data_IF_871640806215
#
_entry.id   IF_871640806215
#
_cell.length_a   1.000
_cell.length_b   1.000
_cell.length_c   1.000
_cell.angle_alpha   90.00
_cell.angle_beta   90.00
_cell.angle_gamma   90.00
#
_symmetry.space_group_name_H-M   'P 1'
#
loop_
_entity.id
_entity.type
_entity.pdbx_description
1 polymer ?
#
# COMPACT_ATOMS: atom_id res chain seq x y z
N UNK A 1 14.22 7.85 1.50
CA UNK A 1 13.29 8.00 0.24
C UNK A 1 12.20 9.25 0.91
N UNK A 2 11.89 9.81 0.69
CA UNK A 2 10.51 11.52 0.32
C UNK A 2 9.26 11.29 -0.91
N UNK A 3 8.73 11.11 0.20
CA UNK A 3 7.32 10.94 -0.67
C UNK A 3 6.22 12.22 -0.64
N UNK A 4 5.48 12.55 -1.73
CA UNK A 4 4.18 13.76 -1.54
C UNK A 4 3.37 12.57 -2.14
N UNK A 5 2.31 12.74 -1.52
CA UNK A 5 1.30 11.76 -1.56
C UNK A 5 0.23 12.48 -2.33
N UNK A 6 0.24 14.00 -2.62
CA UNK A 6 -0.70 14.55 -2.87
C UNK A 6 -0.37 16.03 -3.96
N UNK A 7 -0.11 15.50 -5.44
CA UNK A 7 -0.47 16.68 -5.95
C UNK A 7 -1.20 16.66 -6.93
N UNK A 8 -2.21 17.64 -7.00
CA UNK A 8 -3.55 17.61 -7.84
C UNK A 8 -3.37 17.32 -9.30
N UNK A 9 -4.16 16.69 -9.82
CA UNK A 9 -3.70 16.33 -11.20
C UNK A 9 -5.17 17.15 -12.06
N UNK A 10 -4.80 17.34 -12.96
CA UNK A 10 -5.90 17.54 -14.10
C UNK A 10 -5.30 17.76 -15.44
N UNK A 11 -6.18 16.88 -16.50
CA UNK A 11 -5.51 16.17 -18.10
C UNK A 11 -5.54 17.78 -18.52
N UNK A 12 -5.84 18.62 -18.32
CA UNK A 12 -5.54 20.04 -19.24
C UNK A 12 -4.47 21.01 -18.59
N UNK A 13 -3.98 20.52 -16.67
CA UNK A 13 -2.67 21.06 -16.38
C UNK A 13 -1.58 21.09 -17.51
N UNK A 14 -1.22 22.82 -17.82
CA UNK A 14 -0.11 22.64 -18.00
C UNK A 14 1.42 22.74 -17.97
N UNK A 15 1.07 23.26 -16.15
CA UNK A 15 2.20 23.44 -15.53
C UNK A 15 2.63 21.95 -14.58
N UNK A 16 1.46 21.11 -14.82
CA UNK A 16 1.84 19.76 -14.34
C UNK A 16 3.34 19.34 -14.45
N UNK A 17 4.14 19.02 -15.41
CA UNK A 17 5.53 18.50 -16.25
C UNK A 17 6.44 19.58 -15.48
N UNK A 18 6.05 21.15 -14.90
CA UNK A 18 7.34 21.61 -14.13
C UNK A 18 6.99 21.58 -13.14
N UNK A 19 5.61 21.59 -12.14
CA UNK A 19 5.75 21.30 -10.92
C UNK A 19 6.16 19.65 -10.40
N UNK A 20 6.27 18.53 -11.35
CA UNK A 20 7.16 17.42 -11.57
C UNK A 20 8.72 17.47 -11.46
N UNK A 21 9.10 18.27 -12.25
CA UNK A 21 10.49 18.76 -12.52
C UNK A 21 11.31 19.30 -11.13
N UNK A 22 10.13 20.36 -10.45
CA UNK A 22 10.45 20.67 -9.23
C UNK A 22 10.85 19.96 -8.11
N UNK A 23 9.51 19.32 -8.01
CA UNK A 23 9.72 18.35 -7.06
C UNK A 23 10.37 17.04 -6.99
N UNK A 24 11.17 16.69 -8.68
CA UNK A 24 12.02 15.83 -8.10
C UNK A 24 13.45 16.50 -7.56
N UNK A 25 13.43 18.01 -8.36
CA UNK A 25 14.71 19.15 -8.10
C UNK A 25 14.76 19.28 -6.01
N UNK A 26 13.36 19.46 -5.47
CA UNK A 26 13.67 19.97 -3.94
C UNK A 26 13.83 17.76 -3.10
N UNK A 27 14.29 16.67 -3.96
CA UNK A 27 14.56 15.81 -3.72
C UNK A 27 13.41 14.59 -3.04
N UNK A 28 12.42 14.89 -3.80
CA UNK A 28 11.12 14.08 -3.57
C UNK A 28 11.25 12.84 -4.24
N UNK A 29 11.22 11.50 -4.29
CA UNK A 29 11.60 10.29 -4.86
C UNK A 29 10.06 9.68 -5.10
N UNK A 30 9.29 9.64 -4.65
CA UNK A 30 7.35 8.74 -4.97
C UNK A 30 6.76 10.09 -4.83
N UNK A 31 5.55 10.26 -6.10
CA UNK A 31 4.71 11.28 -5.91
C UNK A 31 3.75 10.59 -6.09
N UNK A 32 2.19 11.19 -5.74
CA UNK A 32 0.82 10.31 -6.11
C UNK A 32 0.12 11.65 -6.92
N UNK A 33 -0.01 11.55 -8.19
CA UNK A 33 -1.09 12.33 -8.75
C UNK A 33 -2.47 12.30 -8.62
N UNK A 34 -3.29 13.07 -7.85
CA UNK A 34 -4.31 13.02 -7.35
C UNK A 34 -5.69 13.07 -7.80
N UNK A 35 -6.23 12.26 -7.80
CA UNK A 35 -7.71 12.71 -9.02
C UNK A 35 -8.67 13.13 -7.40
N UNK A 36 -9.67 14.18 -7.72
CA UNK A 36 -10.63 14.62 -6.87
C UNK A 36 -11.71 14.37 -7.65
N UNK A 37 -12.48 13.67 -6.63
CA UNK A 37 -13.81 13.54 -7.02
C UNK A 37 -14.87 13.96 -5.56
N UNK A 38 -16.12 14.62 -6.26
CA UNK A 38 -17.48 15.03 -5.24
C UNK A 38 -18.75 14.28 -5.73
N UNK A 39 -19.03 14.09 -4.74
CA UNK A 39 -20.50 13.81 -5.07
C UNK A 39 -20.71 12.15 -5.69
N UNK A 40 -21.85 12.11 -6.45
CA UNK A 40 -21.58 10.58 -6.81
C UNK A 40 -20.72 9.75 -7.56
N UNK A 41 -20.56 8.84 -7.63
CA UNK A 41 -19.35 7.98 -8.38
C UNK A 41 -20.04 7.73 -9.64
N UNK A 42 -18.82 7.79 -10.72
CA UNK A 42 -19.00 7.58 -11.67
C UNK A 42 -19.67 6.31 -12.56
N UNK A 43 -20.92 6.25 -13.37
CA UNK A 43 -21.05 4.51 -13.49
C UNK A 43 -20.16 3.76 -14.02
N UNK A 44 -19.27 4.65 -14.75
CA UNK A 44 -17.98 3.41 -14.69
C UNK A 44 -17.26 3.99 -14.41
N UNK A 45 -16.12 3.09 -13.33
CA UNK A 45 -14.87 3.79 -12.45
C UNK A 45 -13.90 3.09 -13.42
N UNK A 46 -12.63 4.10 -14.26
CA UNK A 46 -11.94 3.88 -14.51
C UNK A 46 -10.90 5.07 -13.73
N UNK A 47 -9.74 4.91 -14.10
CA UNK A 47 -8.44 5.79 -13.37
C UNK A 47 -8.57 6.96 -14.39
N UNK A 48 -8.51 8.22 -14.12
CA UNK A 48 -8.93 9.64 -14.63
C UNK A 48 -7.62 9.82 -15.02
N UNK A 49 -6.48 9.05 -14.37
CA UNK A 49 -4.65 9.16 -14.48
C UNK A 49 -4.32 8.20 -15.51
N UNK A 50 -3.86 8.35 -16.70
CA UNK A 50 -3.41 7.81 -17.83
C UNK A 50 -1.81 7.30 -17.12
N UNK A 51 -2.01 5.62 -17.58
CA UNK A 51 -0.69 5.18 -17.03
C UNK A 51 -0.41 4.50 -18.38
N UNK A 52 0.85 4.67 -19.87
CA UNK A 52 1.78 5.56 -19.13
C UNK A 52 1.33 7.11 -19.14
N UNK A 53 1.99 7.82 -18.25
CA UNK A 53 1.56 9.84 -18.20
C UNK A 53 2.07 9.66 -19.46
N UNK A 54 1.04 10.37 -20.34
CA UNK A 54 1.66 11.18 -21.71
C UNK A 54 2.34 12.49 -21.48
N UNK A 55 3.56 12.39 -21.07
CA UNK A 55 4.28 13.61 -20.24
C UNK A 55 5.84 13.37 -20.88
N UNK A 56 6.46 13.97 -22.16
CA UNK A 56 7.41 13.75 -22.47
C UNK A 56 9.02 14.01 -21.71
N UNK A 57 8.77 14.98 -20.56
CA UNK A 57 9.71 15.11 -20.13
C UNK A 57 9.59 14.93 -18.42
N UNK A 58 9.39 13.79 -18.52
CA UNK A 58 8.84 13.14 -16.78
C UNK A 58 10.68 12.82 -16.25
N UNK A 59 10.70 13.01 -14.96
CA UNK A 59 11.96 12.85 -14.15
C UNK A 59 12.34 11.34 -14.40
N UNK A 60 13.47 10.78 -14.36
CA UNK A 60 14.05 9.27 -14.61
C UNK A 60 13.74 9.16 -13.21
N UNK A 61 14.15 9.51 -12.24
CA UNK A 61 14.22 9.02 -10.64
C UNK A 61 13.01 8.60 -10.02
N UNK A 62 11.81 9.41 -10.50
CA UNK A 62 10.43 9.81 -9.85
C UNK A 62 9.58 8.84 -9.89
N UNK A 63 9.24 8.35 -9.13
CA UNK A 63 8.16 7.30 -9.21
C UNK A 63 6.77 7.71 -9.35
N UNK A 64 5.76 7.52 -10.37
CA UNK A 64 4.78 8.54 -9.86
C UNK A 64 3.19 7.12 -9.42
N UNK A 65 2.61 7.75 -8.60
CA UNK A 65 1.67 6.86 -8.23
C UNK A 65 -0.03 7.53 -8.88
N UNK A 66 -1.21 6.49 -8.73
CA UNK A 66 -2.30 7.29 -9.18
C UNK A 66 -2.86 7.27 -7.54
N UNK A 67 -3.30 8.44 -7.68
CA UNK A 67 -4.48 8.60 -6.00
C UNK A 67 -5.76 8.88 -6.55
N UNK A 68 -6.58 8.74 -5.70
CA UNK A 68 -8.13 9.32 -5.64
C UNK A 68 -8.13 9.79 -4.17
N UNK A 69 -9.13 10.76 -4.48
CA UNK A 69 -9.55 11.41 -3.08
C UNK A 69 -10.62 11.76 -3.55
N UNK A 70 -12.16 10.98 -2.64
CA UNK A 70 -13.55 11.15 -2.50
C UNK A 70 -14.05 11.86 -1.29
N UNK A 71 -14.37 12.97 -1.76
CA UNK A 71 -14.98 13.61 -0.85
C UNK A 71 -16.55 13.11 -0.28
N UNK A 72 -16.45 12.36 0.60
CA UNK A 72 -17.57 11.81 1.82
C UNK A 72 -18.68 12.65 2.28
N UNK A 73 -19.96 12.81 1.47
CA UNK A 73 -21.13 13.03 2.34
C UNK A 73 -22.23 12.32 2.53
N UNK A 74 -22.88 12.58 3.73
CA UNK A 74 -23.92 11.65 4.18
C UNK A 74 -24.61 10.78 3.58
N UNK A 75 -25.05 11.16 2.34
CA UNK A 75 -25.99 10.49 1.78
C UNK A 75 -25.74 9.07 0.61
N UNK A 76 -24.24 8.98 0.65
CA UNK A 76 -24.11 7.97 -0.52
C UNK A 76 -22.38 7.50 -1.01
N UNK A 77 -22.35 6.63 -0.91
CA UNK A 77 -21.05 5.85 -1.84
C UNK A 77 -20.54 4.94 -1.58
N UNK A 78 -20.36 4.14 -0.31
CA UNK A 78 -19.59 3.29 0.26
C UNK A 78 -19.71 1.92 -0.28
N UNK A 79 -21.01 1.60 -1.23
CA UNK A 79 -20.52 0.43 -2.27
C UNK A 79 -19.75 -0.04 -2.94
N UNK A 80 -19.34 1.62 -3.80
CA UNK A 80 -18.31 0.93 -4.74
C UNK A 80 -17.12 1.52 -4.16
N UNK A 81 -16.87 1.51 -2.96
CA UNK A 81 -15.36 1.99 -2.87
C UNK A 81 -14.21 0.92 -2.95
N UNK A 82 -14.35 -0.50 -2.64
CA UNK A 82 -13.81 -1.43 -3.29
C UNK A 82 -13.32 -1.49 -4.90
N UNK A 83 -14.43 -1.17 -6.00
CA UNK A 83 -13.93 -1.03 -7.39
C UNK A 83 -13.35 0.25 -7.46
N UNK A 84 -14.07 1.23 -6.58
CA UNK A 84 -12.85 2.35 -7.05
C UNK A 84 -11.40 1.86 -6.37
N UNK A 85 -10.69 1.68 -5.12
CA UNK A 85 -9.72 1.19 -4.80
C UNK A 85 -8.40 0.64 -5.32
N UNK A 86 -9.76 -0.94 -6.53
CA UNK A 86 -8.64 -1.46 -7.90
C UNK A 86 -8.88 -0.31 -8.60
N UNK A 87 -9.15 0.52 -9.30
CA UNK A 87 -8.85 1.28 -10.11
C UNK A 87 -7.70 2.25 -9.94
N UNK A 88 -7.25 2.57 -8.73
CA UNK A 88 -5.95 3.19 -8.37
C UNK A 88 -5.16 2.89 -7.45
N UNK A 89 -4.07 3.36 -7.46
CA UNK A 89 -2.60 3.26 -6.67
C UNK A 89 -2.79 3.31 -5.21
N UNK A 90 -3.60 4.28 -4.58
CA UNK A 90 -4.20 5.06 -3.26
C UNK A 90 -5.25 5.53 -3.44
N UNK A 91 -6.33 5.03 -2.12
CA UNK A 91 -7.33 5.53 -2.07
C UNK A 91 -7.95 6.35 -0.71
N UNK A 92 -7.89 7.75 -1.10
CA UNK A 92 -8.29 8.87 -0.07
C UNK A 92 -9.19 8.89 -0.08
N UNK A 93 -10.08 9.19 1.75
CA UNK A 93 -11.27 10.20 1.78
C UNK A 93 -11.26 11.56 2.54
N UNK A 94 -12.17 12.44 1.82
CA UNK A 94 -12.13 13.77 2.48
C UNK A 94 -13.63 13.78 3.29
N UNK A 95 -13.32 13.03 4.46
CA UNK A 95 -14.54 13.60 5.31
C UNK A 95 -14.53 15.39 5.54
N UNK A 96 -16.47 15.95 5.61
CA UNK A 96 -16.28 17.27 5.74
C UNK A 96 -17.35 17.42 6.95
N UNK A 97 -17.78 16.20 7.03
CA UNK A 97 -18.64 16.46 9.18
C UNK A 97 -18.39 15.52 10.28
N UNK A 98 -18.34 15.15 11.39
CA UNK A 98 -17.88 14.53 12.07
C UNK A 98 -18.58 13.04 12.07
N UNK A 99 -19.68 13.09 11.82
CA UNK A 99 -20.12 11.32 11.31
C UNK A 99 -19.61 10.77 9.77
N UNK A 100 -19.26 11.55 8.71
CA UNK A 100 -18.29 10.88 7.97
C UNK A 100 -17.03 10.45 8.34
N UNK A 101 -16.46 11.62 9.22
CA UNK A 101 -14.82 11.14 10.07
C UNK A 101 -15.63 9.75 10.25
N UNK A 102 -15.95 9.74 11.22
CA UNK A 102 -16.21 8.96 12.33
C UNK A 102 -16.30 7.61 11.40
N UNK A 103 -17.19 7.66 10.36
CA UNK A 103 -17.38 6.57 9.17
C UNK A 103 -16.23 6.02 8.11
N UNK A 104 -15.37 7.18 8.26
CA UNK A 104 -13.67 7.26 7.72
C UNK A 104 -12.77 6.28 8.39
N UNK A 105 -12.97 6.89 10.17
CA UNK A 105 -12.16 6.14 10.91
C UNK A 105 -12.28 4.39 11.11
N UNK A 106 -13.72 4.34 11.41
CA UNK A 106 -14.47 2.92 11.65
C UNK A 106 -14.33 1.69 10.59
N UNK A 107 -15.67 2.35 9.75
CA UNK A 107 -15.97 1.19 8.86
C UNK A 107 -15.34 1.37 6.92
N UNK A 108 -14.93 2.02 7.04
CA UNK A 108 -14.42 2.83 5.34
C UNK A 108 -13.56 1.92 5.13
N UNK A 109 -13.04 0.81 4.05
CA UNK A 109 -11.93 0.72 3.42
C UNK A 109 -11.22 2.05 3.20
N UNK A 110 -10.03 2.78 3.50
CA UNK A 110 -9.60 3.51 2.88
C UNK A 110 -8.00 3.65 2.98
N UNK A 111 -6.72 3.76 2.54
CA UNK A 111 -5.37 4.21 2.69
C UNK A 111 -5.50 5.68 3.51
N UNK A 112 -5.87 6.63 3.29
CA UNK A 112 -5.38 8.07 3.57
C UNK A 112 -6.95 8.74 4.28
N UNK A 113 -7.31 9.12 5.09
CA UNK A 113 -8.00 10.40 5.57
C UNK A 113 -7.38 12.02 5.22
N UNK A 114 -7.57 12.53 4.01
CA UNK A 114 -7.50 13.68 3.98
C UNK A 114 -8.35 15.00 3.78
N UNK A 115 -7.90 15.47 5.40
CA UNK A 115 -8.69 16.67 5.64
C UNK A 115 -8.60 17.66 4.94
N UNK A 116 -9.43 18.60 4.96
CA UNK A 116 -9.50 19.98 4.31
C UNK A 116 -9.26 20.64 6.29
N UNK A 117 -7.90 20.99 6.52
CA UNK A 117 -7.82 22.31 7.64
C UNK A 117 -7.55 23.44 7.73
N UNK A 118 -7.49 24.08 6.28
CA UNK A 118 -7.60 25.47 5.96
C UNK A 118 -9.20 25.97 6.45
N UNK A 119 -10.34 25.59 6.73
CA UNK A 119 -11.21 25.98 7.11
C UNK A 119 -11.87 26.00 8.57
N UNK A 120 -12.72 26.54 9.08
CA UNK A 120 -13.39 25.76 10.26
C UNK A 120 -13.85 24.79 10.46
N UNK A 121 -13.16 23.62 11.21
CA UNK A 121 -14.16 22.48 11.03
C UNK A 121 -15.02 22.73 12.06
N UNK A 122 -16.30 21.56 11.96
CA UNK A 122 -17.49 21.66 12.52
C UNK A 122 -17.31 20.88 14.15
N UNK A 123 -16.51 20.19 14.25
CA UNK A 123 -16.51 19.34 15.36
C UNK A 123 -14.53 18.98 15.55
N UNK A 124 -14.82 18.51 17.12
CA UNK A 124 -13.36 18.66 17.62
C UNK A 124 -12.56 16.96 17.35
N UNK A 125 -11.68 17.20 16.72
CA UNK A 125 -10.97 15.12 17.05
C UNK A 125 -10.87 14.72 18.10
N UNK A 126 -10.91 13.24 18.38
CA UNK A 126 -11.28 12.37 19.40
C UNK A 126 -10.10 11.44 18.89
N UNK A 127 -9.35 11.56 20.52
CA UNK A 127 -8.51 10.56 20.09
C UNK A 127 -8.60 8.60 20.76
N UNK A 128 -9.98 8.33 20.78
CA UNK A 128 -10.32 6.88 20.38
C UNK A 128 -10.68 6.83 19.21
N UNK A 129 -11.32 7.56 18.09
CA UNK A 129 -11.67 7.63 17.13
C UNK A 129 -9.96 7.54 16.08
N UNK A 130 -9.55 8.55 16.04
CA UNK A 130 -8.22 8.44 15.53
C UNK A 130 -7.36 7.07 16.04
N UNK A 131 -7.18 6.87 17.34
CA UNK A 131 -6.25 5.95 17.55
C UNK A 131 -6.89 4.31 16.56
N UNK A 132 -8.21 3.90 16.60
CA UNK A 132 -8.30 3.36 16.22
C UNK A 132 -8.16 3.00 14.10
N UNK A 133 -8.43 4.07 13.58
CA UNK A 133 -7.83 4.44 12.31
C UNK A 133 -6.89 4.45 12.39
N UNK A 134 -5.93 4.73 12.99
CA UNK A 134 -3.83 4.42 13.59
C UNK A 134 -4.14 2.92 13.29
N UNK A 135 -4.61 2.27 14.01
CA UNK A 135 -4.62 0.97 14.54
C UNK A 135 -4.82 0.00 13.37
N UNK A 136 -6.16 0.66 12.39
CA UNK A 136 -6.33 -0.08 11.11
C UNK A 136 -5.20 -0.30 10.13
N UNK A 137 -4.42 0.52 10.04
CA UNK A 137 -3.33 1.18 8.59
C UNK A 137 -4.03 2.05 8.22
N UNK A 138 -4.83 2.98 8.50
CA UNK A 138 -5.18 4.22 7.87
C UNK A 138 -4.21 5.23 8.65
N UNK A 139 -4.06 6.38 7.64
CA UNK A 139 -3.22 7.50 8.06
C UNK A 139 -4.09 9.10 7.95
N UNK A 140 -3.70 10.00 8.55
CA UNK A 140 -4.36 10.95 8.40
C UNK A 140 -3.46 11.88 7.55
N UNK A 141 -3.40 12.65 6.92
CA UNK A 141 -2.98 13.62 5.80
C UNK A 141 -3.26 14.82 6.22
N UNK A 142 -1.79 15.73 6.98
CA UNK A 142 -1.68 17.10 6.35
C UNK A 142 -1.40 17.91 5.37
N UNK A 143 -2.69 18.57 4.19
CA UNK A 143 -1.91 19.27 3.05
C UNK A 143 -1.58 20.54 3.74
N UNK A 144 -0.35 21.02 3.15
CA UNK A 144 0.71 21.85 3.75
C UNK A 144 -0.11 23.67 2.57
N UNK A 145 0.03 22.99 1.44
CA UNK A 145 0.06 24.44 0.19
C UNK A 145 -0.69 24.90 0.69
N UNK A 146 -1.71 24.72 0.79
CA UNK A 146 -3.53 25.29 0.80
C UNK A 146 -3.46 26.88 1.99
N UNK A 147 -2.75 26.47 3.35
CA UNK A 147 -2.23 27.50 4.16
C UNK A 147 -0.98 28.30 4.08
N UNK A 148 -0.35 27.85 3.09
CA UNK A 148 0.66 28.46 2.71
C UNK A 148 0.39 29.82 1.74
N UNK A 149 -0.21 29.15 0.89
CA UNK A 149 -0.38 29.95 -0.04
C UNK A 149 -2.20 30.49 0.00
N UNK A 150 -3.01 30.32 0.61
CA UNK A 150 -4.07 30.84 1.27
C UNK A 150 -4.10 32.19 1.71
N UNK A 151 -4.93 32.42 2.28
CA UNK A 151 -5.53 33.74 2.82
C UNK A 151 -5.62 33.52 4.48
N UNK A 152 -5.39 34.96 5.23
CA UNK A 152 -5.12 35.31 6.55
C UNK A 152 -5.67 33.89 7.14
N UNK A 153 -7.28 33.59 6.90
CA UNK A 153 -8.42 32.72 7.42
C UNK A 153 -7.77 31.60 7.30
N UNK A 154 -7.44 31.22 6.19
CA UNK A 154 -6.98 29.49 5.91
C UNK A 154 -5.88 28.99 6.65
N UNK A 155 -5.16 30.22 7.29
CA UNK A 155 -3.68 30.03 7.79
C UNK A 155 -3.61 29.78 8.85
N UNK A 156 -4.85 30.50 9.87
CA UNK A 156 -5.31 30.41 11.23
C UNK A 156 -5.38 29.55 11.21
N UNK A 157 -6.85 28.57 10.62
CA UNK A 157 -7.54 27.77 10.90
C UNK A 157 -6.65 26.08 10.60
N UNK A 158 -5.72 26.67 9.72
CA UNK A 158 -4.50 25.45 9.37
C UNK A 158 -4.14 24.97 10.57
N UNK A 159 -3.30 26.46 11.74
CA UNK A 159 -2.42 26.21 12.56
C UNK A 159 -3.45 25.53 13.36
N UNK A 160 -4.79 25.90 13.82
CA UNK A 160 -5.51 25.31 14.90
C UNK A 160 -5.68 24.07 14.70
N UNK A 161 -6.60 23.53 13.55
CA UNK A 161 -6.73 22.34 13.33
C UNK A 161 -5.70 21.35 13.26
N UNK A 162 -4.46 22.22 12.64
CA UNK A 162 -3.32 20.79 12.86
C UNK A 162 -2.70 20.38 14.17
N UNK A 163 -2.77 21.91 15.05
CA UNK A 163 -1.85 21.65 16.38
C UNK A 163 -3.42 20.19 17.03
N UNK A 164 -4.70 20.95 16.81
CA UNK A 164 -5.28 19.90 16.93
C UNK A 164 -5.65 18.65 17.28
N UNK A 165 -5.39 18.18 15.69
CA UNK A 165 -4.80 16.94 14.76
C UNK A 165 -3.91 16.31 15.58
N UNK A 166 -2.56 16.97 15.70
CA UNK A 166 -1.64 16.42 16.40
C UNK A 166 -1.62 15.72 17.94
N UNK A 167 -2.28 16.80 18.67
CA UNK A 167 -2.72 16.30 19.93
C UNK A 167 -3.68 15.46 19.67
N UNK A 168 -4.56 15.22 18.97
CA UNK A 168 -5.31 13.85 19.85
C UNK A 168 -5.11 13.02 18.50
N UNK A 169 -4.05 12.80 17.19
CA UNK A 169 -3.10 11.68 17.21
C UNK A 169 -2.29 10.95 18.33
N UNK A 170 -1.95 12.09 18.96
CA UNK A 170 -0.39 12.46 19.59
C UNK A 170 0.62 11.43 18.93
N UNK A 171 0.72 12.70 17.87
CA UNK A 171 1.53 13.01 16.69
C UNK A 171 1.90 11.23 15.72
N UNK A 172 1.28 10.51 16.04
CA UNK A 172 1.09 9.07 15.37
C UNK A 172 0.40 8.64 13.88
N UNK A 173 0.59 7.98 12.80
CA UNK A 173 -0.05 7.81 11.78
C UNK A 173 -0.45 8.98 10.96
N UNK A 174 0.82 10.30 10.76
CA UNK A 174 0.48 11.16 10.39
C UNK A 174 1.07 11.32 9.36
N UNK A 175 0.75 11.80 7.72
CA UNK A 175 1.78 12.13 6.28
C UNK A 175 1.29 13.38 6.32
N UNK A 176 2.69 14.58 5.70
CA UNK A 176 2.54 15.09 5.52
C UNK A 176 2.41 15.51 3.58
N UNK A 177 1.69 16.09 3.25
CA UNK A 177 1.74 16.66 1.51
C UNK A 177 1.72 17.89 0.74
N UNK A 178 2.26 17.71 -0.03
CA UNK A 178 1.72 19.76 -0.71
C UNK A 178 0.46 19.74 -0.62
N UNK A 179 -0.14 19.29 -1.42
CA UNK A 179 -1.32 19.40 -2.24
C UNK A 179 -1.33 20.86 -3.12
N UNK A 180 -0.17 20.62 -3.45
CA UNK A 180 0.19 22.19 -4.43
C UNK A 180 0.01 22.01 -5.81
N UNK A 181 -1.37 22.99 -5.96
CA UNK A 181 -1.31 23.31 -7.79
C UNK A 181 -0.49 23.62 -8.65
N UNK A 182 0.88 24.38 -8.16
CA UNK A 182 1.55 25.16 -9.04
C UNK A 182 2.99 24.80 -8.17
N UNK A 183 4.31 24.54 -9.19
CA UNK A 183 5.34 24.34 -8.24
C UNK A 183 5.66 25.49 -7.21
N UNK A 184 5.37 27.11 -6.78
CA UNK A 184 5.67 27.83 -6.15
C UNK A 184 5.12 27.14 -4.81
N UNK A 185 3.74 26.37 -5.12
CA UNK A 185 3.13 25.66 -3.69
C UNK A 185 4.30 24.57 -2.98
N UNK A 186 4.85 24.00 -3.67
CA UNK A 186 5.66 22.65 -3.24
C UNK A 186 6.88 23.62 -2.59
N UNK A 187 7.44 22.38 -1.52
CA UNK A 187 8.69 22.62 -0.29
C UNK A 187 9.34 21.49 -0.46
N UNK A 188 10.87 21.82 -0.29
CA UNK A 188 11.35 20.34 0.12
C UNK A 188 11.20 19.85 1.35
N UNK A 189 11.36 18.79 1.28
CA UNK A 189 10.69 17.81 2.57
C UNK A 189 11.44 18.15 3.81
N UNK A 190 12.61 18.49 3.89
CA UNK A 190 12.84 19.15 5.29
C UNK A 190 12.25 20.70 5.88
N UNK A 191 11.66 21.56 4.72
CA UNK A 191 11.23 22.49 5.18
C UNK A 191 9.64 22.30 5.57
N UNK A 192 8.90 21.41 4.66
CA UNK A 192 7.73 20.57 5.25
C UNK A 192 7.76 19.90 6.42
N UNK A 193 9.21 19.21 7.13
CA UNK A 193 9.21 19.01 8.53
C UNK A 193 9.54 20.21 9.36
N UNK A 194 9.71 21.22 8.96
CA UNK A 194 10.00 22.23 9.96
C UNK A 194 8.35 23.14 10.07
N UNK A 195 7.80 23.10 9.06
CA UNK A 195 6.36 23.61 8.89
C UNK A 195 5.91 23.13 9.51
N UNK A 196 5.56 21.67 9.68
CA UNK A 196 4.86 20.52 10.58
C UNK A 196 5.45 20.76 12.29
N UNK A 197 6.84 21.06 12.35
CA UNK A 197 6.89 21.38 13.68
C UNK A 197 6.75 22.57 14.25
N UNK A 198 6.15 23.87 13.51
CA UNK A 198 5.70 24.91 13.74
C UNK A 198 4.33 24.67 14.17
N UNK A 199 3.94 23.71 14.04
CA UNK A 199 2.49 23.23 14.36
C UNK A 199 2.67 22.01 15.72
N UNK A 200 3.51 21.86 15.98
CA UNK A 200 3.77 20.81 17.27
C UNK A 200 3.92 19.67 16.90
N UNK A 201 4.52 19.16 16.00
CA UNK A 201 4.78 18.14 15.96
C UNK A 201 6.36 17.83 15.63
N UNK A 202 7.10 16.88 16.68
CA UNK A 202 8.43 17.11 16.92
C UNK A 202 9.21 16.55 15.48
N UNK A 203 10.22 16.63 15.38
CA UNK A 203 11.27 16.67 14.35
C UNK A 203 11.36 14.74 13.88
N UNK A 204 11.91 14.43 14.65
CA UNK A 204 11.30 12.66 14.72
C UNK A 204 9.84 12.07 13.42
N UNK A 205 8.72 12.82 14.56
CA UNK A 205 7.56 12.31 14.00
C UNK A 205 7.53 13.14 12.14
N UNK A 206 7.61 14.65 12.39
CA UNK A 206 7.74 14.59 11.03
C UNK A 206 8.51 14.15 9.93
N UNK A 207 9.59 13.93 10.33
CA UNK A 207 10.36 13.07 9.23
C UNK A 207 9.95 11.61 9.01
N UNK A 208 9.45 10.72 9.77
CA UNK A 208 8.42 9.59 9.83
C UNK A 208 6.74 10.09 8.92
N UNK A 209 6.57 11.20 9.16
CA UNK A 209 5.15 11.27 7.92
C UNK A 209 5.57 12.15 6.98
N UNK A 210 7.13 12.00 6.31
CA UNK A 210 7.09 12.15 4.78
C UNK A 210 8.24 11.17 4.29
N UNK A 211 8.16 10.05 5.34
CA UNK A 211 9.29 8.99 4.55
C UNK A 211 8.96 7.54 4.93
N UNK A 212 8.86 7.41 6.92
CA UNK A 212 8.16 6.03 6.45
C UNK A 212 6.85 5.97 6.56
N UNK A 213 5.69 6.81 7.07
CA UNK A 213 4.36 6.48 7.11
C UNK A 213 4.03 6.37 5.30
N UNK A 214 4.42 7.32 4.82
CA UNK A 214 3.79 7.28 3.41
C UNK A 214 4.58 5.72 2.36
N UNK A 215 5.47 5.63 3.00
CA UNK A 215 5.59 4.43 2.56
C UNK A 215 5.10 3.44 2.53
N UNK A 216 4.68 3.15 4.23
CA UNK A 216 3.81 1.98 4.91
C UNK A 216 1.96 1.99 4.18
N UNK A 217 1.83 3.01 3.41
CA UNK A 217 0.57 3.62 2.78
C UNK A 217 1.07 2.74 1.47
N UNK A 218 1.73 3.23 0.23
CA UNK A 218 1.85 3.05 -0.48
C UNK A 218 2.02 1.56 -0.53
N UNK A 219 2.79 0.83 0.03
CA UNK A 219 3.46 -0.71 -0.18
C UNK A 219 1.85 -1.40 1.18
N UNK A 220 1.34 -1.04 1.63
CA UNK A 220 0.12 -1.65 2.21
C UNK A 220 -1.40 -1.47 1.04
N UNK A 221 -1.29 -0.16 0.21
CA UNK A 221 -2.19 -0.47 -0.88
C UNK A 221 -1.88 -1.20 -2.31
N UNK A 222 -0.28 -1.46 -2.18
CA UNK A 222 -0.08 -2.02 -3.79
C UNK A 222 -0.43 -3.80 -2.93
N UNK A 223 -0.06 -4.25 -1.51
CA UNK A 223 0.12 -5.04 -1.63
C UNK A 223 -2.09 -5.84 -1.55
N UNK A 224 -2.91 -4.64 -0.97
CA UNK A 224 -4.21 -4.84 -1.17
C UNK A 224 -4.57 -5.50 -2.85
N UNK A 225 -3.95 -4.12 -3.64
CA UNK A 225 -4.52 -4.77 -5.19
C UNK A 225 -3.77 -5.83 -5.29
N UNK A 226 -2.94 -6.05 -5.24
CA UNK A 226 -1.82 -7.25 -5.63
C UNK A 226 -2.09 -8.62 -5.23
N UNK A 227 -2.28 -8.91 -3.80
CA UNK A 227 -2.42 -9.82 -3.24
C UNK A 227 -3.81 -10.37 -2.77
N UNK A 228 -3.79 -11.50 -3.06
CA UNK A 228 -5.32 -12.29 -1.85
C UNK A 228 -4.76 -12.44 -0.63
N UNK A 229 -5.35 -11.86 0.18
CA UNK A 229 -5.57 -12.33 1.75
C UNK A 229 -3.64 -12.73 2.33
N UNK A 230 -3.01 -11.52 1.32
CA UNK A 230 -1.14 -11.52 2.51
C UNK A 230 -0.46 -12.17 1.44
N UNK A 231 -1.34 -12.94 0.54
CA UNK A 231 -0.57 -13.92 -0.59
C UNK A 231 -0.26 -13.21 -1.85
N UNK A 232 1.00 -13.21 -1.81
CA UNK A 232 1.81 -12.37 -3.15
C UNK A 232 2.37 -13.26 -3.83
N UNK A 233 1.39 -13.48 -5.41
CA UNK A 233 2.11 -13.89 -6.59
C UNK A 233 3.87 -13.42 -7.01
N UNK A 234 5.05 -14.02 -6.71
CA UNK A 234 5.78 -13.40 -7.33
C UNK A 234 6.38 -14.17 -8.89
N UNK A 235 6.05 -13.62 -9.65
CA UNK A 235 6.11 -13.63 -11.06
C UNK A 235 7.99 -13.66 -10.77
N UNK A 236 8.77 -14.46 -11.02
CA UNK A 236 10.25 -14.18 -11.22
C UNK A 236 10.38 -14.19 -13.08
N UNK A 237 10.72 -12.87 -13.09
CA UNK A 237 10.76 -12.21 -14.66
C UNK A 237 12.26 -12.62 -15.62
N UNK A 238 12.90 -13.96 -14.81
CA UNK A 238 14.28 -14.28 -15.39
C UNK A 238 15.79 -13.12 -14.98
N UNK A 239 16.83 -14.24 -15.24
CA UNK A 239 18.34 -13.04 -14.84
C UNK A 239 18.18 -12.29 -16.52
N UNK A 240 18.41 -11.40 -16.50
CA UNK A 240 18.70 -10.59 -17.46
C UNK A 240 20.15 -11.08 -18.25
N UNK A 241 20.79 -11.97 -19.36
CA UNK A 241 21.29 -12.32 -19.48
C UNK A 241 22.92 -10.85 -19.37
N UNK A 242 24.16 -11.12 -18.80
CA UNK A 242 25.36 -10.58 -19.51
C UNK A 242 25.23 -10.22 -20.34
N UNK A 243 25.82 -9.02 -20.96
CA UNK A 243 25.73 -8.83 -22.43
C UNK A 243 26.85 -9.87 -22.75
N UNK A 244 26.71 -10.30 -23.61
CA UNK A 244 27.72 -11.31 -24.67
C UNK A 244 28.44 -10.29 -25.20
N UNK A 245 29.19 -9.35 -24.97
CA UNK A 245 30.47 -9.02 -26.04
C UNK A 245 30.89 -9.89 -27.58
N UNK A 246 30.39 -9.49 -28.26
CA UNK A 246 30.59 -10.18 -29.44
C UNK A 246 31.57 -9.64 -30.20
N UNK A 247 32.76 -10.71 -30.33
CA UNK A 247 34.22 -10.51 -30.58
C UNK A 247 33.63 -10.89 -32.46
N UNK A 248 33.60 -9.69 -33.14
CA UNK A 248 33.64 -9.57 -34.12
C UNK A 248 34.64 -10.82 -34.67
N UNK A 249 34.82 -11.58 -35.24
CA UNK A 249 35.49 -12.67 -36.38
C UNK A 249 34.73 -12.38 -37.39
N UNK A 250 35.66 -11.54 -38.84
CA UNK A 250 35.19 -11.43 -39.40
C UNK A 250 35.24 -12.67 -40.82
N UNK A 251 34.35 -12.54 -41.50
CA UNK A 251 34.56 -14.33 -42.04
C UNK A 251 34.47 -13.98 -43.73
N UNK A 252 35.90 -13.93 -43.72
CA UNK A 252 35.86 -14.15 -45.54
C UNK A 252 34.92 -14.84 -46.58
N UNK A 253 34.57 -14.52 -47.64
CA UNK A 253 33.63 -15.22 -48.47
C UNK A 253 34.41 -16.01 -49.45
N UNK A 254 33.83 -17.04 -49.78
CA UNK A 254 34.45 -18.21 -50.89
C UNK A 254 33.36 -19.03 -51.26
N UNK A 255 32.24 -18.46 -52.58
CA UNK A 255 31.28 -19.28 -53.30
C UNK A 255 31.50 -20.09 -53.93
N UNK A 256 30.90 -21.30 -53.60
CA UNK A 256 30.64 -22.64 -54.71
C UNK A 256 28.92 -22.93 -54.99
N UNK A 257 28.73 -23.41 -55.90
CA UNK A 257 27.63 -24.16 -56.77
C UNK A 257 27.14 -24.63 -56.23
N UNK A 258 25.94 -25.39 -56.18
CA UNK A 258 25.81 -26.76 -55.95
C UNK A 258 23.93 -27.10 -56.13
N UNK A 259 23.10 -27.12 -57.42
CA UNK A 259 22.19 -28.32 -58.31
C UNK A 259 21.23 -28.61 -56.80
N UNK A 260 20.13 -28.02 -57.78
CA UNK A 260 18.55 -28.61 -57.74
C UNK A 260 18.34 -29.77 -57.09
N UNK A 261 17.29 -30.36 -56.47
CA UNK A 261 16.45 -30.75 -56.87
C UNK A 261 14.48 -30.78 -56.12
N UNK A 262 13.35 -31.21 -56.59
CA UNK A 262 12.51 -31.22 -55.94
C UNK A 262 12.18 -32.55 -56.35
N UNK A 263 10.99 -33.15 -55.30
CA UNK A 263 9.58 -33.78 -55.56
C UNK A 263 8.71 -33.80 -54.79
N UNK A 264 7.55 -33.12 -54.59
CA UNK A 264 6.24 -33.10 -54.95
C UNK A 264 5.63 -34.30 -54.30
N UNK A 265 4.51 -34.73 -53.70
CA UNK A 265 3.53 -34.66 -54.30
C UNK A 265 3.21 -35.78 -53.11
N UNK A 266 1.81 -36.13 -52.30
CA UNK A 266 0.48 -36.05 -52.93
C UNK A 266 -0.43 -36.28 -51.51
N UNK A 267 -1.50 -35.83 -50.95
CA UNK A 267 -3.17 -36.10 -51.21
C UNK A 267 -3.82 -37.28 -50.84
N UNK A 268 -4.47 -37.66 -49.73
CA UNK A 268 -5.85 -37.59 -50.06
C UNK A 268 -6.74 -37.45 -49.02
N UNK A 269 -7.89 -36.84 -48.86
CA UNK A 269 -9.21 -36.79 -47.97
C UNK A 269 -9.88 -37.73 -46.62
N UNK A 270 -10.40 -37.23 -45.67
CA UNK A 270 -11.68 -36.91 -46.00
C UNK A 270 -12.63 -37.71 -46.32
N UNK A 271 -13.32 -37.41 -44.92
CA UNK A 271 -15.36 -37.75 -44.64
C UNK A 271 -15.18 -38.03 -43.33
N UNK A 272 -16.20 -36.72 -42.44
CA UNK A 272 -17.37 -37.29 -42.18
C UNK A 272 -17.91 -38.38 -41.16
N UNK A 273 -18.83 -38.34 -40.64
CA UNK A 273 -19.75 -37.78 -40.20
C UNK A 273 -20.50 -38.17 -38.56
N UNK A 274 -20.99 -37.19 -37.77
CA UNK A 274 -22.17 -37.27 -36.63
C UNK A 274 -22.03 -38.04 -35.04
N UNK A 275 -22.60 -36.93 -34.21
CA UNK A 275 -23.62 -37.04 -33.09
C UNK A 275 -23.02 -37.86 -31.88
N UNK A 276 -23.37 -37.59 -30.72
CA UNK A 276 -23.84 -38.23 -29.37
C UNK A 276 -23.04 -38.22 -28.28
N UNK A 277 -23.86 -37.71 -27.55
CA UNK A 277 -22.70 -37.70 -25.91
C UNK A 277 -22.65 -38.53 -24.89
N UNK A 278 -21.76 -39.11 -23.94
CA UNK A 278 -21.58 -39.64 -22.75
C UNK A 278 -20.35 -39.51 -21.82
N UNK A 279 -20.41 -39.65 -20.73
CA UNK A 279 -18.95 -39.50 -20.23
C UNK A 279 -17.88 -40.75 -19.87
N UNK A 280 -17.04 -40.47 -20.14
CA UNK A 280 -15.74 -40.88 -19.87
C UNK A 280 -14.64 -40.37 -19.36
N UNK A 281 -14.22 -40.62 -18.26
CA UNK A 281 -12.52 -40.55 -17.76
C UNK A 281 -11.10 -40.13 -18.34
N UNK A 282 -10.36 -39.34 -18.16
CA UNK A 282 -9.57 -39.05 -18.83
C UNK A 282 -8.37 -39.40 -18.08
N UNK A 283 -7.56 -40.84 -18.42
CA UNK A 283 -6.31 -41.09 -17.86
C UNK A 283 -5.24 -39.99 -18.92
N UNK A 284 -4.41 -39.81 -18.13
CA UNK A 284 -3.02 -39.06 -18.93
C UNK A 284 -2.05 -40.02 -18.89
N UNK A 285 -2.12 -40.64 -20.95
CA UNK A 285 -0.93 -40.76 -21.64
C UNK A 285 0.27 -40.24 -20.66
N UNK A 286 1.25 -40.83 -20.19
CA UNK A 286 2.66 -40.94 -20.15
C UNK A 286 3.41 -40.57 -21.62
N UNK A 287 4.15 -39.61 -21.65
CA UNK A 287 4.85 -39.53 -23.02
C UNK A 287 6.11 -40.28 -22.83
N UNK A 288 7.16 -41.55 -23.40
CA UNK A 288 7.58 -42.43 -23.71
C UNK A 288 8.88 -42.01 -23.40
N UNK A 289 9.91 -42.21 -22.45
CA UNK A 289 11.19 -41.91 -21.39
C UNK A 289 12.52 -42.20 -22.91
N UNK A 290 13.24 -41.07 -22.83
CA UNK A 290 14.07 -41.27 -23.68
C UNK A 290 15.25 -42.42 -23.18
N UNK A 291 15.70 -43.27 -23.78
CA UNK A 291 16.81 -44.32 -23.80
C UNK A 291 17.81 -43.90 -22.78
N UNK A 292 17.80 -42.46 -22.45
CA UNK A 292 19.49 -41.77 -21.44
C UNK A 292 18.89 -41.78 -20.45
N UNK A 293 17.56 -41.63 -19.92
CA UNK A 293 16.93 -41.42 -18.22
C UNK A 293 16.20 -42.61 -18.02
N UNK A 294 15.72 -43.49 -18.75
CA UNK A 294 16.00 -45.14 -18.13
C UNK A 294 17.20 -45.65 -17.61
N UNK A 295 18.41 -45.36 -18.09
CA UNK A 295 19.42 -46.04 -17.70
C UNK A 295 20.38 -45.34 -16.46
N UNK A 296 19.89 -43.73 -16.21
CA UNK A 296 19.98 -42.80 -14.92
C UNK A 296 19.16 -43.61 -13.98
N UNK A 297 17.45 -43.68 -14.51
CA UNK A 297 16.81 -44.29 -13.12
C UNK A 297 17.17 -45.73 -12.65
N UNK A 298 17.96 -46.71 -13.97
CA UNK A 298 18.34 -47.60 -13.36
C UNK A 298 19.47 -48.11 -12.47
N UNK A 299 20.71 -46.97 -12.86
CA UNK A 299 21.82 -47.21 -12.03
C UNK A 299 21.32 -46.52 -10.50
N UNK A 300 20.38 -46.15 -10.44
CA UNK A 300 20.18 -44.83 -9.11
C UNK A 300 19.02 -46.05 -8.53
N UNK A 301 18.63 -47.20 -8.80
CA UNK A 301 17.85 -47.91 -8.05
C UNK A 301 19.17 -48.82 -7.72
N UNK A 302 19.71 -49.62 -8.45
CA UNK A 302 21.22 -50.44 -8.32
C UNK A 302 21.85 -49.62 -7.39
N UNK A 303 22.15 -48.46 -6.91
CA UNK A 303 22.54 -47.72 -5.61
C UNK A 303 22.05 -47.78 -4.21
N UNK A 304 20.66 -47.75 -3.92
CA UNK A 304 19.45 -47.71 -3.61
C UNK A 304 19.35 -48.71 -2.59
N UNK A 305 20.11 -50.15 -3.22
CA UNK A 305 19.43 -51.62 -3.08
C UNK A 305 20.87 -52.23 -1.80
N UNK A 306 21.93 -51.19 -1.37
CA UNK A 306 22.66 -52.06 -0.15
C UNK A 306 22.40 -51.82 1.10
N UNK A 307 21.63 -51.03 1.35
CA UNK A 307 21.39 -50.81 2.94
C UNK A 307 20.45 -51.01 3.60
N UNK A 308 20.00 -52.51 3.23
CA UNK A 308 19.01 -53.12 4.41
C UNK A 308 19.90 -54.12 4.19
N UNK A 309 20.53 -54.59 5.51
CA UNK A 309 20.77 -56.11 6.76
C UNK A 309 21.60 -55.79 7.85
N UNK A 310 21.17 -55.71 8.91
CA UNK A 310 21.58 -55.84 10.16
C UNK A 310 20.68 -55.56 10.93
N UNK A 311 20.14 -56.49 12.13
CA UNK A 311 20.17 -56.34 13.61
C UNK A 311 18.98 -56.31 14.61
N UNK A 312 17.72 -56.97 14.49
CA UNK A 312 17.19 -56.88 15.56
C UNK A 312 17.98 -57.21 17.29
N UNK A 313 17.80 -56.07 18.50
CA UNK A 313 17.79 -56.68 19.70
C UNK A 313 16.71 -56.43 20.48
N UNK A 314 15.73 -56.83 21.22
CA UNK A 314 14.78 -56.54 22.33
C UNK A 314 15.58 -56.17 23.27
N UNK A 315 15.47 -54.77 24.44
CA UNK A 315 15.45 -55.40 25.69
C UNK A 315 14.43 -54.35 26.15
N UNK A 316 13.54 -55.23 27.50
CA UNK A 316 13.21 -54.17 28.48
C UNK A 316 13.04 -53.61 29.33
N UNK A 317 12.30 -52.16 29.92
CA UNK A 317 12.51 -51.07 30.30
C UNK A 317 12.82 -51.48 32.09
N UNK A 318 13.34 -50.11 33.05
CA UNK A 318 12.64 -50.06 34.66
C UNK A 318 13.02 -48.86 34.73
N UNK A 319 12.47 -48.48 36.14
CA UNK A 319 12.05 -47.43 36.39
C UNK A 319 12.95 -47.04 37.55
N UNK A 320 13.14 -45.31 37.20
CA UNK A 320 13.95 -44.80 38.43
C UNK A 320 13.45 -43.66 38.48
N UNK A 321 12.86 -42.78 40.03
CA UNK A 321 12.81 -41.73 40.31
C UNK A 321 13.84 -40.50 40.57
N UNK A 322 13.54 -39.08 40.79
CA UNK A 322 14.51 -38.39 41.52
C UNK A 322 13.86 -37.44 41.61
N UNK A 323 13.28 -36.94 43.30
CA UNK A 323 12.82 -35.31 43.57
C UNK A 323 14.01 -34.22 43.48
N UNK A 324 12.97 -33.11 43.73
CA UNK A 324 13.70 -31.49 43.98
C UNK A 324 13.70 -30.60 43.54
N UNK A 325 13.79 -29.45 43.34
CA UNK A 325 12.65 -28.97 44.65
C UNK A 325 11.89 -27.81 43.99
N UNK A 326 11.15 -27.03 44.75
CA UNK A 326 10.14 -26.20 44.65
C UNK A 326 9.97 -25.32 45.63
N UNK A 327 10.92 -24.13 46.19
CA UNK A 327 10.98 -23.05 46.74
C UNK A 327 10.87 -21.93 46.53
N UNK A 328 9.78 -20.83 46.60
CA UNK A 328 9.80 -19.63 47.21
C UNK A 328 8.58 -18.54 46.62
N UNK A 329 7.90 -18.13 47.20
CA UNK A 329 7.23 -16.98 47.75
C UNK A 329 6.32 -16.55 47.63
N UNK A 330 4.89 -16.64 47.32
CA UNK A 330 3.99 -15.71 47.43
C UNK A 330 3.85 -14.81 48.52
N UNK A 331 4.05 -13.17 48.47
CA UNK A 331 2.89 -12.18 49.43
C UNK A 331 2.07 -11.40 48.48
N UNK A 332 0.87 -11.68 48.20
CA UNK A 332 0.63 -10.50 48.18
C UNK A 332 -1.12 -9.79 49.02
N UNK A 333 -0.57 -8.78 49.85
CA UNK A 333 -1.49 -7.78 50.66
C UNK A 333 -2.35 -6.93 50.07
N UNK A 334 -3.54 -7.66 50.95
CA UNK A 334 -4.82 -6.92 50.28
C UNK A 334 -5.20 -6.03 51.92
N UNK A 335 -6.12 -5.36 51.33
CA UNK A 335 -7.06 -4.38 52.44
C UNK A 335 -6.11 -3.10 53.11
N UNK A 336 -6.68 -1.84 52.48
CA UNK A 336 -7.32 -0.40 53.05
C UNK A 336 -7.93 0.08 52.02
N UNK A 337 -9.49 1.00 52.45
CA UNK A 337 -9.62 2.05 52.43
C UNK A 337 -10.98 2.18 51.56
N UNK A 338 -12.11 1.89 52.05
CA UNK A 338 -13.41 2.61 52.09
C UNK A 338 -13.13 4.03 52.34
N UNK A 339 -13.61 5.34 51.70
CA UNK A 339 -14.74 6.10 52.25
C UNK A 339 -15.49 6.71 51.44
N UNK A 340 -16.65 6.75 51.84
CA UNK A 340 -17.93 7.14 51.44
C UNK A 340 -18.01 8.84 51.29
N UNK A 341 -18.94 9.24 50.02
CA UNK A 341 -19.17 10.86 50.26
C UNK A 341 -20.62 10.57 49.77
N UNK A 342 -21.51 11.51 50.39
CA UNK A 342 -22.61 11.61 49.86
C UNK A 342 -22.84 13.09 49.84
N UNK A 343 -24.00 13.47 48.94
CA UNK A 343 -23.71 14.92 49.03
C UNK A 343 -24.85 15.47 49.30
N UNK A 344 -24.56 17.30 49.58
CA UNK A 344 -26.07 18.05 49.72
C UNK A 344 -25.85 19.09 49.05
N UNK A 345 -27.25 19.97 48.67
CA UNK A 345 -27.62 20.79 47.63
C UNK A 345 -26.99 22.30 48.34
N UNK A 346 -27.33 23.05 47.37
CA UNK A 346 -27.64 24.84 47.48
C UNK A 346 -26.48 25.50 47.89
N UNK A 347 -26.24 26.71 47.29
CA UNK A 347 -27.39 28.20 46.92
C UNK A 347 -26.68 28.99 45.94
N UNK A 348 -27.74 29.82 45.22
CA UNK A 348 -27.50 31.04 45.06
C UNK A 348 -26.17 32.14 44.96
N UNK A 349 -25.70 32.67 43.88
CA UNK A 349 -25.80 34.18 44.08
C UNK A 349 -25.33 34.84 42.56
N UNK A 350 -26.03 35.46 41.31
CA UNK A 350 -26.01 36.57 40.74
C UNK A 350 -25.03 37.48 41.36
N UNK A 351 -23.93 37.85 40.89
CA UNK A 351 -23.34 39.41 40.87
C UNK A 351 -22.95 39.97 39.29
N UNK A 352 -23.64 40.56 38.73
CA UNK A 352 -23.23 41.34 37.65
C UNK A 352 -22.25 42.29 37.92
N UNK A 353 -21.62 42.72 37.22
CA UNK A 353 -20.84 44.12 37.40
C UNK A 353 -20.64 44.94 36.01
N UNK A 354 -21.26 45.60 35.51
CA UNK A 354 -20.60 46.02 33.94
C UNK A 354 -19.89 47.37 34.81
N UNK A 355 -18.73 47.54 34.13
CA UNK A 355 -18.27 49.10 33.58
C UNK A 355 -17.50 48.79 32.33
#
# INVERSE_FOLDING_TARGET
>A
MFYDLNIPYSANDTHLPRTLAFVSELGYNVVALNHSIVGKLPAQITCAIPDPLHLKDLPPKLSIRRRVTLTLTESHQNARLAELAHAYDLLALRPIDERTLQLACSSLDCDIISLDLTQRLPFYFRFKMLSEAVKSGKRFELCYSQGVLGDSAARRNLIGNASQLIRASRGRGLIVSSEAKAAVGCRGPWDAINLAMIWGLPQEWGFEAMSKEPRGVVVTAQLRRTSYRGVIDVVYGGVKPAPVEKELQDAGAGKGKGRQQAANGQKRKAVEDVEGGAEARVEVAEKPISKREAKRRKHQARLSGVDQNGGTTKVKGDSLSTKGDGERRGRRAEGRGLATFGGSRMNDRLVSYRH
#
